data_IF_189663399564
#
_entry.id   IF_189663399564
#
_cell.length_a   1.000
_cell.length_b   1.000
_cell.length_c   1.000
_cell.angle_alpha   90.00
_cell.angle_beta   90.00
_cell.angle_gamma   90.00
#
_symmetry.space_group_name_H-M   'P 1'
#
loop_
_entity.id
_entity.type
_entity.pdbx_description
1 polymer ?
#
# COMPACT_ATOMS: atom_id res chain seq x y z
N UNK A 1 -2.90 3.36 4.10
CA UNK A 1 -1.55 3.95 4.34
C UNK A 1 -2.02 3.41 5.66
N UNK A 2 -0.45 2.97 6.45
CA UNK A 2 -0.42 2.84 7.54
C UNK A 2 -0.36 4.18 7.95
N UNK A 3 -1.25 4.99 9.20
CA UNK A 3 -1.05 6.48 9.10
C UNK A 3 0.14 7.04 9.18
N UNK A 4 0.29 8.06 8.58
CA UNK A 4 1.24 8.62 8.60
C UNK A 4 2.12 9.15 10.17
N UNK A 5 1.34 8.89 11.02
CA UNK A 5 1.31 8.26 13.02
C UNK A 5 1.96 7.50 13.43
N UNK A 6 1.94 6.02 12.64
CA UNK A 6 2.10 4.71 12.95
C UNK A 6 3.45 4.58 12.80
N UNK A 7 3.82 4.90 11.28
CA UNK A 7 5.27 4.88 10.83
C UNK A 7 5.96 5.89 11.23
N UNK A 8 6.07 6.88 11.76
CA UNK A 8 6.34 7.94 12.22
C UNK A 8 6.67 7.83 13.43
N UNK A 9 5.68 6.70 14.48
CA UNK A 9 6.16 5.83 15.74
C UNK A 9 7.33 4.69 15.98
N UNK A 10 7.51 3.97 14.64
CA UNK A 10 8.09 3.12 14.10
C UNK A 10 9.55 3.81 14.20
N UNK A 11 9.81 4.59 13.02
CA UNK A 11 10.86 5.36 12.63
C UNK A 11 11.66 5.91 14.23
N UNK A 12 10.36 6.69 15.06
CA UNK A 12 11.05 7.46 16.17
C UNK A 12 11.32 6.48 17.14
N UNK A 13 10.59 5.17 17.39
CA UNK A 13 11.03 4.22 19.09
C UNK A 13 12.30 2.96 18.27
N UNK A 14 12.88 3.53 16.44
CA UNK A 14 13.98 2.79 16.56
C UNK A 14 15.06 3.86 16.45
N UNK A 15 15.05 5.07 16.67
CA UNK A 15 15.60 5.82 16.81
C UNK A 15 15.65 6.64 18.59
N UNK A 16 14.82 6.30 19.39
CA UNK A 16 15.01 6.47 20.79
C UNK A 16 15.63 5.29 21.78
N UNK A 17 15.22 3.57 20.97
CA UNK A 17 15.55 2.51 21.37
C UNK A 17 17.37 2.39 21.43
N UNK A 18 17.82 3.15 19.92
CA UNK A 18 19.11 3.16 20.00
C UNK A 18 19.90 4.49 20.88
N UNK A 19 19.23 5.36 20.74
CA UNK A 19 19.41 7.05 21.76
C UNK A 19 19.97 6.28 23.37
N UNK A 20 18.53 5.78 24.07
CA UNK A 20 18.64 5.36 25.22
C UNK A 20 20.05 4.46 25.87
N UNK A 21 20.41 3.43 24.78
CA UNK A 21 21.49 2.36 24.72
C UNK A 21 22.48 3.18 24.81
N UNK A 22 22.98 4.42 23.94
CA UNK A 22 23.66 4.89 23.74
C UNK A 22 24.22 5.78 25.35
N UNK A 23 23.25 6.84 25.85
CA UNK A 23 23.23 7.82 26.63
C UNK A 23 23.28 6.88 27.84
N UNK A 24 22.67 5.83 28.28
CA UNK A 24 22.85 4.82 29.64
C UNK A 24 23.97 4.52 29.43
N UNK A 25 25.14 4.12 28.67
CA UNK A 25 25.89 3.87 28.62
C UNK A 25 27.49 5.09 28.66
N UNK A 26 27.13 6.40 28.82
CA UNK A 26 28.06 8.04 28.60
C UNK A 26 27.79 8.02 29.61
N UNK A 27 26.21 7.98 30.75
CA UNK A 27 25.89 9.17 31.65
C UNK A 27 27.40 8.27 33.09
N UNK A 28 27.26 6.83 32.98
CA UNK A 28 28.00 6.11 33.93
C UNK A 28 29.45 6.64 33.92
N UNK A 29 30.15 7.01 33.19
CA UNK A 29 31.49 7.47 32.79
C UNK A 29 31.84 9.10 33.69
N UNK A 30 30.72 9.70 34.19
CA UNK A 30 30.59 10.99 34.72
C UNK A 30 30.78 11.34 36.60
N UNK A 31 30.30 9.99 36.43
CA UNK A 31 30.08 9.93 37.74
C UNK A 31 30.98 9.26 39.09
N UNK A 32 32.70 9.01 38.34
CA UNK A 32 33.68 8.51 38.91
C UNK A 32 34.50 9.67 39.30
N UNK A 33 34.42 10.55 40.11
CA UNK A 33 35.53 11.35 40.47
C UNK A 33 35.54 11.86 42.03
N UNK A 34 36.11 11.12 43.05
CA UNK A 34 36.27 11.34 44.63
C UNK A 34 34.90 11.07 45.14
N UNK A 35 35.60 10.56 46.65
CA UNK A 35 36.57 10.30 47.46
C UNK A 35 36.46 9.28 48.17
N UNK A 36 37.92 8.54 47.98
CA UNK A 36 38.52 8.15 50.03
C UNK A 36 37.81 7.51 50.80
N UNK A 37 37.66 5.98 51.63
CA UNK A 37 38.72 5.17 51.78
C UNK A 37 38.56 4.12 51.69
N UNK A 38 39.59 3.06 51.76
CA UNK A 38 40.04 1.44 52.10
C UNK A 38 38.86 0.37 52.08
N UNK A 39 39.09 -0.94 52.11
CA UNK A 39 38.85 -2.05 52.32
C UNK A 39 38.00 -2.58 51.29
N UNK A 40 38.69 -4.27 50.64
CA UNK A 40 38.21 -5.15 49.97
C UNK A 40 37.74 -4.90 48.81
N UNK A 41 38.70 -5.47 47.65
CA UNK A 41 38.82 -5.58 46.06
C UNK A 41 37.85 -6.89 46.37
N UNK A 42 36.46 -6.74 45.64
CA UNK A 42 35.57 -7.09 44.61
C UNK A 42 35.51 -6.28 43.71
N UNK A 43 36.29 -7.06 42.48
CA UNK A 43 36.22 -6.07 41.34
C UNK A 43 35.01 -6.75 40.25
N UNK A 44 33.67 -6.06 40.92
CA UNK A 44 32.48 -5.77 40.10
C UNK A 44 32.62 -5.70 38.38
N UNK A 45 32.92 -6.28 37.54
CA UNK A 45 33.14 -6.08 36.53
C UNK A 45 31.64 -5.65 36.03
N UNK A 46 31.12 -4.33 35.50
CA UNK A 46 30.55 -3.78 35.42
C UNK A 46 29.52 -4.27 33.88
N UNK A 47 29.03 -5.59 33.65
CA UNK A 47 29.29 -6.51 32.20
C UNK A 47 29.11 -5.69 31.51
N UNK A 48 29.35 -4.96 30.35
CA UNK A 48 29.10 -4.01 29.77
C UNK A 48 28.15 -4.67 28.54
N UNK A 49 26.36 -4.27 28.46
CA UNK A 49 25.38 -4.76 27.72
C UNK A 49 25.78 -5.04 26.10
N UNK A 50 25.71 -6.47 25.66
CA UNK A 50 25.88 -6.25 24.33
C UNK A 50 25.11 -5.46 23.74
N UNK A 51 26.08 -4.76 22.89
CA UNK A 51 25.31 -4.14 21.84
C UNK A 51 23.94 -5.16 20.98
N UNK A 52 22.66 -3.86 20.30
CA UNK A 52 21.85 -5.07 19.57
C UNK A 52 22.32 -5.45 17.86
N UNK A 53 21.95 -6.42 17.63
CA UNK A 53 22.68 -6.87 16.10
C UNK A 53 21.82 -6.82 15.43
N UNK A 54 20.60 -7.12 15.71
CA UNK A 54 19.51 -6.90 14.91
C UNK A 54 17.96 -5.90 15.92
N UNK A 55 17.20 -5.45 14.71
CA UNK A 55 15.80 -4.99 15.59
C UNK A 55 14.87 -5.47 14.33
N UNK A 56 13.87 -6.34 14.72
CA UNK A 56 12.51 -6.47 13.66
C UNK A 56 11.24 -6.15 14.01
N UNK A 57 10.48 -6.01 13.87
CA UNK A 57 9.05 -5.67 13.52
C UNK A 57 8.45 -6.54 12.59
N UNK A 58 7.40 -7.48 13.77
CA UNK A 58 6.39 -8.00 12.82
C UNK A 58 5.55 -6.99 12.57
N UNK A 59 4.92 -6.63 11.27
CA UNK A 59 3.34 -6.05 10.73
C UNK A 59 2.18 -7.59 10.46
N UNK A 60 1.60 -7.35 11.29
CA UNK A 60 0.23 -8.47 10.87
C UNK A 60 -0.71 -7.77 9.80
N UNK A 61 -0.93 -9.17 8.58
CA UNK A 61 -1.95 -8.82 7.95
C UNK A 61 -2.94 -7.77 8.29
N UNK A 62 -3.69 -8.18 9.19
CA UNK A 62 -4.66 -7.39 9.80
C UNK A 62 -4.37 -5.69 9.61
N UNK A 63 -3.09 -5.38 10.03
CA UNK A 63 -2.73 -3.85 9.86
C UNK A 63 -2.50 -3.68 8.49
N UNK A 64 -1.80 -4.61 7.11
CA UNK A 64 -1.62 -4.15 6.47
C UNK A 64 -3.27 -4.10 5.58
N UNK A 65 -4.13 -5.09 6.04
CA UNK A 65 -5.53 -4.60 5.19
C UNK A 65 -6.35 -3.38 5.72
N UNK A 66 -6.10 -3.26 7.34
CA UNK A 66 -6.67 -1.74 7.71
C UNK A 66 -6.11 -0.89 6.85
N UNK A 67 -4.64 -0.38 6.42
CA UNK A 67 -3.63 0.05 5.89
C UNK A 67 -4.33 0.48 4.41
N UNK A 68 -5.08 -0.82 3.62
CA UNK A 68 -5.27 -0.61 2.35
C UNK A 68 -7.06 -0.73 2.46
N UNK A 69 -7.19 -0.78 3.28
CA UNK A 69 -9.15 -0.88 2.98
C UNK A 69 -9.79 0.58 3.02
N UNK A 70 -9.23 0.90 1.68
CA UNK A 70 -9.71 2.38 1.60
C UNK A 70 -10.78 2.26 0.39
N UNK A 71 -12.15 2.73 0.28
CA UNK A 71 -12.95 2.69 -0.94
C UNK A 71 -12.71 4.01 -1.39
N UNK A 72 -11.92 3.63 -3.08
CA UNK A 72 -12.04 4.39 -4.03
C UNK A 72 -13.37 4.61 -4.98
N UNK A 73 -13.97 6.04 -5.10
CA UNK A 73 -14.64 6.43 -5.97
C UNK A 73 -14.31 7.72 -7.17
N UNK A 74 -14.47 7.54 -8.35
CA UNK A 74 -13.94 8.09 -9.37
C UNK A 74 -14.64 8.24 -10.38
N UNK A 75 -14.43 9.34 -11.27
CA UNK A 75 -15.78 9.85 -12.26
C UNK A 75 -14.67 9.87 -13.74
N UNK A 76 -14.95 8.80 -14.61
CA UNK A 76 -13.98 9.23 -15.66
C UNK A 76 -14.74 9.42 -17.05
N UNK A 77 -14.50 10.23 -18.07
CA UNK A 77 -14.95 10.81 -19.86
C UNK A 77 -15.02 9.25 -19.90
N UNK A 78 -16.11 8.61 -21.27
CA UNK A 78 -15.83 7.93 -22.13
C UNK A 78 -16.07 8.41 -23.27
N UNK A 79 -14.91 7.76 -24.22
CA UNK A 79 -14.68 8.43 -25.40
C UNK A 79 -14.41 7.50 -26.41
N UNK A 80 -15.45 6.44 -27.07
CA UNK A 80 -14.86 5.32 -27.97
C UNK A 80 -15.38 5.45 -29.13
N UNK A 81 -15.30 4.82 -29.86
CA UNK A 81 -15.59 3.97 -31.45
C UNK A 81 -16.09 3.13 -31.26
N UNK A 82 -17.18 2.47 -31.66
CA UNK A 82 -17.34 1.25 -31.27
C UNK A 82 -17.87 0.83 -32.95
N UNK A 83 -17.47 -0.41 -33.84
CA UNK A 83 -18.25 -0.83 -34.49
C UNK A 83 -18.73 0.95 -35.51
N UNK A 84 -18.28 2.17 -35.89
CA UNK A 84 -18.10 2.75 -36.35
C UNK A 84 -19.24 3.85 -36.19
N UNK A 85 -19.61 3.94 -34.26
CA UNK A 85 -20.70 4.59 -33.67
C UNK A 85 -19.51 5.11 -32.69
N UNK A 86 -19.64 6.48 -32.65
CA UNK A 86 -19.29 7.30 -31.75
C UNK A 86 -19.54 7.73 -30.56
N UNK A 87 -19.05 6.92 -29.70
CA UNK A 87 -19.96 6.82 -27.83
C UNK A 87 -19.43 7.35 -27.30
N UNK A 88 -19.54 8.94 -26.48
CA UNK A 88 -19.34 9.60 -25.62
C UNK A 88 -20.43 9.75 -24.25
N UNK A 89 -19.43 9.85 -23.20
CA UNK A 89 -20.33 9.57 -21.73
C UNK A 89 -19.38 9.92 -20.61
N UNK A 90 -19.74 9.57 -19.62
CA UNK A 90 -19.00 9.43 -17.92
C UNK A 90 -19.05 8.01 -17.33
N UNK A 91 -18.01 7.55 -16.92
CA UNK A 91 -17.82 6.19 -15.99
C UNK A 91 -17.90 6.80 -14.97
N UNK A 92 -18.81 5.59 -13.70
CA UNK A 92 -18.62 6.01 -12.54
C UNK A 92 -17.86 4.71 -11.90
N UNK A 93 -16.64 4.61 -11.48
CA UNK A 93 -15.89 3.62 -10.31
C UNK A 93 -16.11 3.84 -9.05
N UNK A 94 -16.55 2.80 -8.46
CA UNK A 94 -16.15 2.16 -7.37
C UNK A 94 -15.31 1.00 -6.81
N UNK A 95 -14.47 1.55 -5.86
CA UNK A 95 -13.47 0.26 -5.87
C UNK A 95 -12.88 0.11 -4.16
N UNK A 96 -12.53 -1.00 -3.84
CA UNK A 96 -12.03 -1.61 -2.68
C UNK A 96 -10.98 -2.12 -2.68
N UNK A 97 -9.92 -1.45 -1.83
CA UNK A 97 -8.13 -2.14 -2.47
C UNK A 97 -8.13 -2.83 -0.88
N UNK A 98 -7.36 -4.08 -1.50
CA UNK A 98 -6.86 -4.78 0.32
C UNK A 98 -5.19 -5.19 -0.57
N UNK A 99 -4.56 -5.43 0.53
CA UNK A 99 -3.51 -6.17 0.55
C UNK A 99 -3.08 -7.05 1.63
N UNK A 100 -2.63 -8.70 0.80
CA UNK A 100 -2.34 -9.64 2.28
C UNK A 100 -0.67 -10.20 1.77
N UNK A 101 0.18 -10.22 2.50
CA UNK A 101 1.49 -10.76 2.12
C UNK A 101 1.10 -12.17 1.69
N UNK A 102 2.19 -12.71 1.14
CA UNK A 102 2.57 -13.66 -0.05
C UNK A 102 3.76 -13.88 0.93
N UNK A 103 4.11 -15.43 0.93
CA UNK A 103 5.26 -16.14 1.52
C UNK A 103 6.55 -15.35 0.46
N UNK A 104 7.38 -15.10 0.80
CA UNK A 104 8.81 -15.11 0.13
C UNK A 104 9.75 -15.04 0.79
N UNK A 105 11.07 -15.84 0.44
CA UNK A 105 12.22 -16.43 1.52
C UNK A 105 13.35 -15.06 0.95
N UNK A 106 13.10 -14.20 0.19
CA UNK A 106 13.98 -13.55 -0.35
C UNK A 106 13.70 -11.85 -0.55
N UNK A 107 12.45 -11.80 0.43
CA UNK A 107 12.22 -10.27 0.71
C UNK A 107 10.64 -10.47 1.29
N UNK A 108 10.25 -9.03 1.13
CA UNK A 108 8.83 -9.21 1.38
C UNK A 108 7.49 -8.99 0.11
N UNK A 109 6.66 -10.09 0.06
CA UNK A 109 5.60 -10.10 -0.64
C UNK A 109 4.14 -9.33 -0.92
N UNK A 110 3.62 -8.77 -0.94
CA UNK A 110 2.12 -8.30 -1.20
C UNK A 110 1.41 -8.47 -2.38
N UNK A 111 0.21 -9.19 -2.56
CA UNK A 111 -0.99 -9.05 -3.53
C UNK A 111 -1.77 -7.89 -2.85
N UNK A 112 -1.87 -7.48 -3.59
CA UNK A 112 -2.68 -5.93 -4.09
C UNK A 112 -3.88 -6.22 -4.88
N UNK A 113 -5.10 -6.61 -3.73
CA UNK A 113 -6.18 -6.81 -4.47
C UNK A 113 -7.66 -5.60 -5.07
N UNK A 114 -7.75 -5.40 -5.70
CA UNK A 114 -8.68 -4.35 -6.33
C UNK A 114 -9.96 -4.94 -6.82
N UNK A 115 -10.73 -4.71 -6.22
CA UNK A 115 -12.02 -5.27 -6.63
C UNK A 115 -13.63 -3.98 -7.05
N UNK A 116 -13.98 -3.90 -7.34
CA UNK A 116 -14.69 -2.58 -7.60
C UNK A 116 -15.65 -2.89 -8.93
N UNK A 117 -16.43 -2.01 -9.38
CA UNK A 117 -17.12 -1.81 -10.12
C UNK A 117 -17.73 -0.34 -11.01
N UNK A 118 -18.07 -0.53 -12.55
CA UNK A 118 -17.60 0.48 -12.84
C UNK A 118 -19.51 0.30 -13.85
N UNK A 119 -19.89 1.87 -13.64
CA UNK A 119 -21.23 2.07 -13.78
C UNK A 119 -21.00 2.94 -14.86
N UNK A 120 -21.04 2.70 -16.45
CA UNK A 120 -21.09 3.70 -17.51
C UNK A 120 -22.22 3.88 -18.32
N UNK A 121 -22.49 5.61 -18.50
CA UNK A 121 -24.00 6.16 -19.38
C UNK A 121 -23.06 6.93 -20.39
N UNK A 122 -23.56 6.04 -21.68
CA UNK A 122 -23.21 7.16 -22.91
C UNK A 122 -24.08 7.18 -24.16
N UNK A 123 -23.96 8.23 -24.91
CA UNK A 123 -24.57 8.61 -26.45
C UNK A 123 -23.86 8.18 -27.25
N UNK A 124 -23.82 7.67 -28.19
CA UNK A 124 -23.48 6.49 -29.72
C UNK A 124 -24.41 7.49 -30.83
N UNK A 125 -23.45 7.89 -31.37
CA UNK A 125 -23.83 8.71 -32.78
C UNK A 125 -23.31 7.83 -33.83
N UNK A 126 -24.13 7.55 -34.56
CA UNK A 126 -23.41 6.99 -35.77
C UNK A 126 -24.92 7.53 -36.86
N UNK A 127 -23.94 8.86 -38.03
CA UNK A 127 -24.83 9.86 -38.33
C UNK A 127 -25.99 10.31 -38.07
N UNK A 128 -27.47 10.22 -38.65
CA UNK A 128 -28.35 10.54 -37.72
C UNK A 128 -29.00 9.87 -36.58
N UNK A 129 -28.60 8.41 -36.84
CA UNK A 129 -28.96 7.64 -35.10
C UNK A 129 -27.69 8.08 -34.16
N UNK A 130 -28.95 7.97 -32.78
CA UNK A 130 -28.31 8.39 -31.39
C UNK A 130 -29.20 7.03 -30.87
N UNK A 131 -27.89 6.52 -30.32
CA UNK A 131 -27.84 5.41 -29.15
C UNK A 131 -27.67 5.62 -27.81
N UNK A 132 -28.26 5.28 -26.47
CA UNK A 132 -28.41 5.84 -25.51
C UNK A 132 -27.97 4.20 -24.73
N UNK A 133 -26.77 4.25 -24.10
CA UNK A 133 -26.71 3.02 -23.74
C UNK A 133 -26.08 2.76 -22.22
N UNK A 134 -26.40 2.37 -21.59
CA UNK A 134 -25.88 1.93 -19.89
C UNK A 134 -25.05 0.60 -20.25
N UNK A 135 -23.70 0.82 -19.66
CA UNK A 135 -22.68 -0.31 -19.20
C UNK A 135 -22.48 -0.56 -17.94
N UNK A 136 -22.61 -1.89 -17.52
CA UNK A 136 -22.22 -2.13 -15.73
C UNK A 136 -20.99 -3.01 -15.84
N UNK A 137 -19.82 -2.58 -15.16
CA UNK A 137 -18.49 -3.76 -15.51
C UNK A 137 -17.89 -4.13 -14.35
N UNK A 138 -18.43 -5.26 -13.58
CA UNK A 138 -17.58 -5.87 -12.21
C UNK A 138 -16.24 -6.48 -12.82
N UNK A 139 -15.06 -6.31 -11.74
CA UNK A 139 -13.78 -6.54 -12.01
C UNK A 139 -13.34 -7.04 -10.72
N UNK A 140 -12.04 -7.61 -11.10
CA UNK A 140 -11.21 -7.90 -9.91
C UNK A 140 -9.50 -8.23 -10.42
N UNK A 141 -8.80 -7.21 -9.83
CA UNK A 141 -7.46 -6.94 -10.25
C UNK A 141 -6.61 -7.35 -9.60
N UNK A 142 -5.24 -8.30 -9.15
CA UNK A 142 -4.50 -8.38 -8.82
C UNK A 142 -2.67 -7.69 -9.26
N UNK A 143 -2.27 -7.51 -8.29
CA UNK A 143 -1.06 -6.81 -8.50
C UNK A 143 -0.02 -7.13 -7.44
N UNK A 144 1.02 -7.89 -7.71
CA UNK A 144 1.85 -8.16 -6.77
C UNK A 144 3.02 -6.72 -6.63
N UNK A 145 3.18 -6.29 -5.22
CA UNK A 145 4.15 -5.53 -4.55
C UNK A 145 5.56 -6.86 -4.45
N UNK A 146 6.89 -6.47 -4.36
CA UNK A 146 7.90 -6.81 -3.67
C UNK A 146 8.63 -5.98 -3.25
N UNK A 147 8.91 -6.21 -2.28
CA UNK A 147 10.01 -5.11 -1.45
C UNK A 147 11.79 -6.13 -0.81
N UNK A 148 12.64 -5.36 -1.71
CA UNK A 148 13.92 -6.36 -1.83
C UNK A 148 14.73 -5.50 -0.42
N UNK A 149 14.37 -5.09 0.14
CA UNK A 149 14.96 -4.15 1.58
C UNK A 149 15.29 -2.82 1.08
N UNK A 150 15.40 -2.47 -0.31
CA UNK A 150 15.73 -0.90 -0.66
C UNK A 150 14.59 -0.60 -1.51
N UNK A 151 14.67 -0.83 -2.13
CA UNK A 151 12.78 -0.63 -2.81
C UNK A 151 11.61 -1.50 -3.32
N UNK A 152 10.60 -0.66 -3.15
CA UNK A 152 9.23 -1.58 -3.66
C UNK A 152 8.82 -1.30 -4.66
N UNK A 153 9.07 -2.81 -5.48
CA UNK A 153 8.68 -3.12 -7.30
C UNK A 153 7.77 -3.26 -7.63
N UNK A 154 7.04 -3.50 -8.43
CA UNK A 154 5.34 -4.10 -8.89
C UNK A 154 5.69 -4.83 -9.75
N UNK A 155 4.65 -6.42 -10.23
CA UNK A 155 4.84 -6.75 -11.47
C UNK A 155 3.22 -6.42 -11.95
N UNK A 156 3.44 -6.32 -13.12
CA UNK A 156 2.21 -6.17 -14.24
C UNK A 156 1.00 -6.78 -13.53
N UNK A 157 0.00 -5.72 -13.10
CA UNK A 157 -1.55 -6.67 -12.76
C UNK A 157 -2.26 -7.72 -13.79
N UNK A 158 -2.91 -7.98 -13.32
CA UNK A 158 -3.86 -9.08 -14.45
C UNK A 158 -4.98 -8.92 -13.42
N UNK A 159 -6.57 -8.82 -14.74
CA UNK A 159 -7.80 -8.56 -14.23
C UNK A 159 -8.43 -9.20 -15.42
N UNK A 160 -9.87 -9.47 -14.28
CA UNK A 160 -11.01 -10.31 -14.48
C UNK A 160 -11.62 -9.35 -14.72
N UNK A 161 -12.64 -9.69 -15.50
CA UNK A 161 -13.99 -8.53 -16.12
C UNK A 161 -15.31 -9.63 -16.35
N UNK A 162 -15.78 -8.93 -16.21
CA UNK A 162 -17.57 -9.16 -16.58
C UNK A 162 -18.41 -7.87 -16.84
N UNK A 163 -18.15 -7.69 -18.47
CA UNK A 163 -19.17 -6.14 -19.06
C UNK A 163 -20.51 -6.67 -19.54
N UNK A 164 -21.62 -5.81 -18.96
CA UNK A 164 -22.86 -6.10 -19.39
C UNK A 164 -23.27 -4.90 -20.01
N UNK A 165 -23.78 -4.94 -21.45
CA UNK A 165 -24.33 -3.84 -22.18
C UNK A 165 -25.79 -3.86 -22.08
N UNK A 166 -26.31 -2.27 -21.56
CA UNK A 166 -27.87 -2.21 -21.66
C UNK A 166 -27.83 -1.34 -23.10
N UNK A 167 -28.95 -1.15 -23.85
CA UNK A 167 -29.14 -0.10 -24.64
C UNK A 167 -30.84 0.20 -24.27
N UNK A 168 -30.74 1.66 -23.56
CA UNK A 168 -31.97 2.30 -22.91
C UNK A 168 -32.67 2.91 -23.82
N UNK A 169 -31.82 3.49 -25.26
CA UNK A 169 -32.94 4.20 -25.99
C UNK A 169 -32.31 4.20 -27.56
N UNK A 170 -32.87 4.70 -28.52
CA UNK A 170 -32.42 4.23 -30.00
C UNK A 170 -33.53 5.63 -30.39
N UNK A 171 -32.30 6.44 -31.02
CA UNK A 171 -33.42 8.00 -31.27
C UNK A 171 -32.91 8.31 -32.91
N UNK A 172 -32.96 9.48 -33.36
CA UNK A 172 -32.35 9.95 -34.82
C UNK A 172 -32.38 12.02 -34.19
N UNK A 173 -31.10 12.02 -34.94
CA UNK A 173 -31.69 13.65 -35.34
C UNK A 173 -32.24 14.39 -36.23
N UNK A 174 -32.58 13.49 -37.15
CA UNK A 174 -33.63 13.96 -37.79
C UNK A 174 -35.16 13.96 -37.54
N UNK A 175 -36.24 15.22 -37.97
CA UNK A 175 -37.68 15.21 -37.49
C UNK A 175 -38.53 14.17 -38.27
N UNK A 176 -39.83 14.08 -38.37
CA UNK A 176 -40.77 13.08 -38.95
C UNK A 176 -40.23 12.06 -39.06
N UNK A 177 -41.37 11.88 -40.48
CA UNK A 177 -41.06 10.46 -40.85
C UNK A 177 -39.74 9.72 -41.10
N UNK A 178 -38.75 11.04 -41.77
CA UNK A 178 -37.31 10.43 -41.95
C UNK A 178 -36.43 9.90 -40.84
N UNK A 179 -37.44 10.88 -39.76
CA UNK A 179 -36.47 10.12 -37.87
C UNK A 179 -37.01 8.98 -37.92
N UNK A 180 -38.58 8.28 -37.56
CA UNK A 180 -38.53 6.94 -37.61
C UNK A 180 -38.54 6.29 -38.80
N UNK A 181 -38.15 6.20 -39.78
CA UNK A 181 -36.94 5.29 -40.68
C UNK A 181 -35.64 5.32 -40.36
N UNK A 182 -34.78 6.52 -40.26
CA UNK A 182 -33.93 6.02 -39.04
C UNK A 182 -33.82 4.92 -37.40
N UNK A 183 -34.57 5.55 -36.99
CA UNK A 183 -34.88 4.69 -35.63
C UNK A 183 -34.77 3.52 -35.93
N UNK A 184 -36.32 3.20 -36.91
CA UNK A 184 -36.08 1.70 -37.31
C UNK A 184 -35.09 0.99 -37.59
N UNK A 185 -34.10 1.47 -38.64
CA UNK A 185 -32.77 0.68 -39.33
C UNK A 185 -31.89 0.81 -38.28
N UNK A 186 -31.61 1.72 -37.73
CA UNK A 186 -31.08 1.97 -36.17
C UNK A 186 -31.19 0.63 -35.15
N UNK A 187 -32.43 0.22 -34.49
CA UNK A 187 -32.84 -0.42 -33.96
C UNK A 187 -32.44 -2.05 -34.49
N UNK A 188 -32.96 -2.05 -35.76
CA UNK A 188 -32.93 -3.37 -36.61
C UNK A 188 -30.97 -3.61 -36.48
N UNK A 189 -30.15 -2.80 -36.79
CA UNK A 189 -28.78 -2.82 -36.73
C UNK A 189 -28.15 -3.16 -35.50
N UNK A 190 -28.85 -2.41 -34.06
CA UNK A 190 -28.06 -2.42 -32.85
C UNK A 190 -28.04 -3.86 -32.74
N UNK A 191 -29.62 -4.04 -32.58
CA UNK A 191 -30.24 -5.68 -32.38
C UNK A 191 -29.33 -6.69 -33.25
N UNK A 192 -28.59 -6.56 -33.77
CA UNK A 192 -27.86 -7.38 -34.73
C UNK A 192 -26.58 -7.42 -34.44
N UNK A 193 -26.36 -6.58 -34.27
CA UNK A 193 -24.57 -5.78 -33.88
C UNK A 193 -24.47 -5.96 -32.38
N UNK A 194 -25.37 -6.36 -31.51
CA UNK A 194 -25.09 -5.78 -29.86
C UNK A 194 -24.05 -6.73 -29.19
N UNK A 195 -24.45 -8.18 -29.47
CA UNK A 195 -23.39 -8.97 -28.83
C UNK A 195 -21.66 -8.79 -29.36
N UNK A 196 -21.56 -8.06 -30.47
CA UNK A 196 -20.59 -7.36 -30.82
C UNK A 196 -19.84 -6.77 -30.25
N UNK A 197 -20.64 -5.35 -29.85
CA UNK A 197 -20.32 -4.25 -29.35
C UNK A 197 -20.24 -4.49 -28.21
N UNK A 198 -21.22 -5.51 -27.43
CA UNK A 198 -20.47 -5.74 -25.86
C UNK A 198 -19.15 -6.68 -25.93
N UNK A 199 -18.99 -7.54 -27.02
CA UNK A 199 -17.66 -7.64 -26.58
C UNK A 199 -16.78 -6.95 -27.13
N UNK A 200 -16.52 -6.17 -27.73
CA UNK A 200 -15.46 -5.00 -27.92
C UNK A 200 -15.70 -4.00 -26.81
N UNK A 201 -16.85 -3.69 -26.14
CA UNK A 201 -17.20 -2.84 -25.37
C UNK A 201 -16.43 -3.69 -24.00
N UNK A 202 -16.56 -5.09 -23.77
CA UNK A 202 -16.03 -5.36 -22.52
C UNK A 202 -14.22 -5.58 -22.71
N UNK A 203 -13.62 -5.59 -23.93
CA UNK A 203 -12.35 -5.58 -24.13
C UNK A 203 -11.69 -4.34 -23.95
N UNK A 204 -12.22 -3.16 -23.98
CA UNK A 204 -11.80 -1.89 -24.52
C UNK A 204 -11.93 -1.72 -22.49
N UNK A 205 -12.99 -1.95 -22.26
CA UNK A 205 -12.72 -1.59 -20.53
C UNK A 205 -11.52 -2.50 -19.87
N UNK A 206 -11.54 -3.72 -20.07
CA UNK A 206 -10.64 -4.76 -19.36
C UNK A 206 -9.17 -3.72 -19.58
N UNK A 207 -9.16 -3.56 -21.04
CA UNK A 207 -7.58 -2.77 -21.21
C UNK A 207 -7.10 -1.42 -20.49
N UNK A 208 -8.76 -0.44 -20.35
CA UNK A 208 -8.47 0.70 -19.47
C UNK A 208 -8.85 0.35 -18.18
N UNK A 209 -9.64 -0.73 -17.57
CA UNK A 209 -9.13 -1.09 -16.05
C UNK A 209 -7.92 -1.83 -15.78
N UNK A 210 -7.35 -2.45 -16.54
CA UNK A 210 -5.94 -2.66 -16.82
C UNK A 210 -4.69 -2.09 -16.33
N UNK A 211 -4.29 -0.88 -17.38
CA UNK A 211 -3.80 0.29 -17.19
C UNK A 211 -4.00 1.57 -16.43
N UNK A 212 -5.01 1.84 -15.91
CA UNK A 212 -5.36 2.70 -15.16
C UNK A 212 -4.68 2.19 -13.79
N UNK A 213 -5.28 0.78 -13.04
CA UNK A 213 -4.94 0.04 -11.79
C UNK A 213 -3.24 -0.09 -11.70
N UNK A 214 -2.70 -0.29 -13.13
CA UNK A 214 -1.09 -0.68 -13.21
C UNK A 214 -0.68 0.60 -12.84
N UNK A 215 -0.74 1.77 -13.50
CA UNK A 215 -0.71 3.52 -13.41
C UNK A 215 -0.74 3.84 -11.67
N UNK A 216 -1.93 3.70 -11.59
CA UNK A 216 -2.84 4.19 -9.70
C UNK A 216 -1.46 3.19 -8.92
N UNK A 217 -1.42 2.44 -9.11
CA UNK A 217 -0.66 1.68 -8.12
C UNK A 217 1.08 2.46 -7.88
N UNK A 218 1.77 2.12 -9.86
CA UNK A 218 3.11 2.37 -9.94
C UNK A 218 3.08 3.72 -9.12
N UNK A 219 2.31 4.87 -9.73
CA UNK A 219 2.23 5.81 -9.22
C UNK A 219 2.17 6.13 -7.52
N UNK A 220 1.84 5.31 -6.82
CA UNK A 220 1.52 5.12 -5.51
C UNK A 220 3.05 4.29 -4.31
N UNK A 221 3.34 3.32 -5.49
CA UNK A 221 4.95 2.93 -5.48
C UNK A 221 5.91 3.66 -5.54
N UNK A 222 5.93 4.54 -6.27
CA UNK A 222 6.84 5.50 -6.73
C UNK A 222 6.97 6.68 -5.70
N UNK A 223 5.97 7.16 -4.97
CA UNK A 223 6.04 8.38 -3.45
C UNK A 223 6.19 6.91 -2.30
N UNK A 224 6.06 6.03 -2.12
CA UNK A 224 6.64 5.17 -0.20
C UNK A 224 7.90 4.54 -1.49
N UNK A 225 8.59 4.90 -2.51
CA UNK A 225 9.79 4.58 -2.66
C UNK A 225 10.91 5.66 -2.33
N UNK A 226 9.96 6.70 -2.97
CA UNK A 226 10.85 8.12 -2.82
C UNK A 226 10.95 8.49 -1.08
N UNK A 227 9.85 8.25 -0.44
CA UNK A 227 9.72 8.39 1.50
C UNK A 227 11.03 7.51 1.61
N UNK A 228 10.91 5.57 1.38
CA UNK A 228 11.70 5.16 1.69
C UNK A 228 13.10 6.00 1.86
N UNK A 229 13.41 6.48 0.69
CA UNK A 229 15.08 6.38 -0.07
C UNK A 229 15.06 7.83 1.17
N UNK A 230 14.13 8.54 1.66
CA UNK A 230 14.77 9.84 2.36
C UNK A 230 14.57 9.54 3.39
N UNK A 231 13.67 8.73 4.78
CA UNK A 231 13.98 7.80 5.55
C UNK A 231 15.63 7.17 5.79
N UNK A 232 15.79 6.27 4.77
CA UNK A 232 16.67 5.44 4.83
C UNK A 232 17.80 6.19 4.61
N UNK A 233 18.03 7.23 4.10
CA UNK A 233 19.38 8.50 3.81
C UNK A 233 19.55 9.14 5.75
N UNK A 234 18.40 9.31 5.94
CA UNK A 234 18.48 9.42 7.43
C UNK A 234 18.89 8.98 8.60
N UNK A 235 18.05 7.32 8.49
CA UNK A 235 18.97 6.53 9.35
C UNK A 235 20.23 6.28 9.07
N UNK A 236 20.87 6.13 7.54
CA UNK A 236 22.30 6.04 7.41
C UNK A 236 23.10 7.33 7.98
N UNK A 237 22.56 8.18 8.27
CA UNK A 237 23.70 9.44 8.66
C UNK A 237 23.95 9.36 10.27
N UNK A 238 22.53 9.01 10.73
CA UNK A 238 22.33 8.88 12.54
C UNK A 238 23.10 7.77 12.32
N UNK A 239 22.94 6.61 12.14
CA UNK A 239 23.26 5.36 12.99
C UNK A 239 24.58 4.57 11.91
N UNK A 240 24.96 5.05 10.77
CA UNK A 240 25.88 4.40 10.13
C UNK A 240 25.03 3.27 8.89
N UNK A 241 26.02 2.87 7.91
CA UNK A 241 25.43 1.95 7.16
C UNK A 241 25.00 0.82 7.63
N UNK A 242 23.60 -0.12 7.64
CA UNK A 242 22.59 -0.91 8.34
C UNK A 242 22.00 -1.43 6.76
N UNK A 243 22.36 -2.91 7.13
CA UNK A 243 21.25 -3.56 6.14
C UNK A 243 19.90 -3.53 6.74
N UNK A 244 18.78 -3.52 5.66
CA UNK A 244 17.68 -3.73 5.31
C UNK A 244 17.27 -5.00 4.99
N UNK A 245 16.62 -5.70 6.65
CA UNK A 245 16.08 -7.46 5.90
C UNK A 245 14.64 -7.38 5.79
N UNK A 246 14.08 -7.87 5.18
CA UNK A 246 12.39 -8.24 4.95
C UNK A 246 12.11 -9.52 4.27
N UNK A 247 11.64 -10.54 5.61
CA UNK A 247 10.44 -11.19 4.69
C UNK A 247 8.92 -11.45 5.23
N UNK A 248 8.54 -12.07 4.30
CA UNK A 248 6.99 -12.40 4.51
C UNK A 248 6.37 -13.71 4.32
N UNK A 249 5.77 -14.15 5.39
CA UNK A 249 4.93 -15.19 5.65
C UNK A 249 3.13 -14.92 5.09
N UNK A 250 2.57 -16.06 5.03
CA UNK A 250 1.50 -15.77 4.84
C UNK A 250 0.34 -14.73 5.42
N UNK A 251 0.66 -14.62 7.02
CA UNK A 251 0.10 -13.99 7.92
C UNK A 251 0.42 -12.13 7.95
N UNK A 252 1.91 -12.34 7.82
CA UNK A 252 2.83 -11.05 8.30
C UNK A 252 3.98 -10.99 7.65
N UNK A 253 4.13 -9.48 7.56
CA UNK A 253 5.69 -9.10 6.81
C UNK A 253 6.62 -8.73 8.43
N UNK A 254 7.74 -9.24 8.41
CA UNK A 254 8.80 -8.78 9.02
C UNK A 254 9.31 -8.24 8.08
N UNK A 255 10.03 -6.66 8.82
CA UNK A 255 10.96 -5.52 8.40
C UNK A 255 12.08 -5.86 9.73
N UNK A 256 13.19 -5.88 9.03
CA UNK A 256 14.62 -5.20 10.21
C UNK A 256 15.32 -4.94 9.90
N UNK A 257 16.44 -4.26 10.70
CA UNK A 257 17.77 -3.10 10.49
C UNK A 257 18.77 -4.41 11.43
N UNK A 258 19.64 -4.27 10.64
CA UNK A 258 20.76 -5.16 11.30
C UNK A 258 21.92 -4.32 11.44
N UNK A 259 23.01 -4.72 12.40
CA UNK A 259 24.53 -3.81 12.14
C UNK A 259 25.21 -4.81 11.48
N UNK A 260 24.84 -6.10 11.35
CA UNK A 260 25.45 -6.95 10.86
C UNK A 260 25.62 -7.55 8.93
N UNK A 261 26.14 -7.43 8.07
CA UNK A 261 25.93 -7.89 6.83
C UNK A 261 25.61 -9.22 6.74
N UNK A 262 24.54 -9.49 5.86
CA UNK A 262 24.48 -10.80 5.40
C UNK A 262 24.01 -11.91 6.94
N UNK A 263 23.61 -10.61 8.09
CA UNK A 263 22.97 -11.56 8.98
C UNK A 263 21.61 -12.23 8.46
N UNK A 264 21.88 -13.86 9.01
CA UNK A 264 21.01 -14.57 8.92
C UNK A 264 20.02 -14.05 9.73
N UNK A 265 18.67 -13.79 9.92
CA UNK A 265 17.94 -13.44 11.01
C UNK A 265 16.61 -14.66 11.87
N UNK A 266 17.21 -14.95 12.80
CA UNK A 266 15.97 -16.04 13.01
C UNK A 266 14.86 -15.16 13.07
N UNK A 267 14.00 -15.46 12.55
CA UNK A 267 12.39 -15.32 12.37
C UNK A 267 11.56 -15.91 13.77
N UNK A 268 11.35 -15.23 14.51
CA UNK A 268 10.79 -15.92 16.01
C UNK A 268 9.12 -16.68 15.04
N UNK A 269 9.06 -18.01 16.11
CA UNK A 269 7.82 -18.67 15.94
C UNK A 269 6.80 -17.79 15.89
N UNK A 270 5.93 -17.74 15.49
CA UNK A 270 4.50 -16.89 15.05
C UNK A 270 3.72 -17.29 16.34
N UNK A 271 3.60 -17.24 18.08
CA UNK A 271 2.43 -17.56 18.49
C UNK A 271 1.53 -17.15 17.80
N UNK A 272 0.21 -17.71 17.48
CA UNK A 272 -1.10 -17.24 16.84
C UNK A 272 -1.91 -16.46 18.10
N UNK A 273 -1.56 -16.54 19.23
CA UNK A 273 -2.45 -16.10 20.67
C UNK A 273 -3.24 -14.53 20.23
N UNK A 274 -2.00 -13.62 19.55
CA UNK A 274 -2.20 -12.13 19.38
C UNK A 274 -2.46 -11.95 18.07
N UNK A 275 -2.49 -12.03 17.10
CA UNK A 275 -2.45 -11.81 15.41
C UNK A 275 -2.62 -10.15 15.29
N UNK A 276 -2.96 -9.89 15.76
CA UNK A 276 -3.05 -8.27 15.49
C UNK A 276 -2.10 -7.14 16.05
N UNK A 277 -1.07 -7.44 16.93
CA UNK A 277 -0.35 -6.05 17.30
C UNK A 277 0.72 -6.29 16.77
N UNK A 278 1.03 -5.12 16.08
CA UNK A 278 2.87 -5.35 16.15
C UNK A 278 3.64 -4.90 16.49
N UNK A 279 4.46 -6.36 16.66
CA UNK A 279 5.79 -6.65 17.83
C UNK A 279 7.17 -6.30 16.91
N UNK A 280 7.98 -5.97 18.26
CA UNK A 280 9.00 -5.87 18.22
C UNK A 280 10.22 -6.34 18.77
N UNK A 281 11.05 -7.09 17.84
CA UNK A 281 12.05 -8.10 18.48
C UNK A 281 13.97 -6.94 18.14
N UNK A 282 14.47 -7.20 19.23
CA UNK A 282 15.96 -6.93 19.92
C UNK A 282 16.51 -8.16 19.84
N UNK A 283 17.46 -8.51 18.39
CA UNK A 283 18.38 -9.53 19.13
C UNK A 283 19.82 -9.15 19.31
N UNK A 284 20.12 -9.47 20.57
CA UNK A 284 21.51 -9.28 21.03
C UNK A 284 22.63 -10.22 20.75
N UNK A 285 23.69 -9.99 21.15
CA UNK A 285 25.00 -10.69 20.87
C UNK A 285 25.34 -12.02 21.39
N UNK A 286 24.40 -12.53 22.70
CA UNK A 286 25.47 -13.27 23.65
C UNK A 286 23.53 -14.73 23.93
N UNK A 287 22.49 -13.90 23.65
CA UNK A 287 20.98 -14.54 24.18
C UNK A 287 19.93 -14.48 22.72
N UNK A 288 19.21 -15.64 22.80
CA UNK A 288 18.20 -15.42 21.71
C UNK A 288 17.35 -14.25 21.07
N UNK A 289 16.23 -13.82 20.31
CA UNK A 289 15.73 -12.58 20.07
C UNK A 289 14.22 -12.71 21.36
N UNK A 290 14.65 -10.95 22.20
CA UNK A 290 13.96 -11.04 23.09
C UNK A 290 12.27 -10.27 22.62
N UNK A 291 11.16 -10.47 23.01
CA UNK A 291 9.84 -10.14 22.58
C UNK A 291 9.64 -8.51 23.47
N UNK A 292 9.53 -7.47 22.72
CA UNK A 292 9.06 -6.19 23.59
C UNK A 292 8.00 -6.60 23.37
N UNK A 293 6.95 -5.75 23.52
CA UNK A 293 5.41 -5.60 23.25
C UNK A 293 5.46 -3.85 23.30
N UNK A 294 5.29 -3.48 21.74
CA UNK A 294 5.45 -2.14 21.79
C UNK A 294 4.07 -1.27 22.08
N UNK A 295 3.25 -2.20 22.51
CA UNK A 295 2.35 -0.95 23.12
C UNK A 295 2.85 -0.37 24.72
N UNK A 296 3.92 -0.81 24.86
CA UNK A 296 4.15 -0.72 26.32
C UNK A 296 5.27 0.46 26.37
N UNK A 297 6.62 0.03 25.18
CA UNK A 297 7.31 1.72 24.26
C UNK A 297 6.48 2.53 23.63
N UNK A 298 5.28 2.34 23.19
CA UNK A 298 4.54 3.38 22.96
C UNK A 298 4.04 4.49 23.80
N UNK A 299 3.19 3.48 25.13
CA UNK A 299 3.27 4.25 26.17
C UNK A 299 3.90 4.94 26.96
N UNK A 300 5.35 4.28 26.92
CA UNK A 300 6.23 5.12 27.70
C UNK A 300 7.00 6.17 26.84
N UNK A 301 7.10 5.59 25.45
CA UNK A 301 7.28 7.35 25.12
C UNK A 301 6.28 8.18 24.13
N UNK A 302 4.79 8.02 24.28
CA UNK A 302 3.88 9.39 24.68
C UNK A 302 3.85 9.92 26.10
N UNK A 303 4.32 9.43 26.86
CA UNK A 303 4.41 10.24 27.87
C UNK A 303 5.49 11.37 28.03
N UNK A 304 6.66 10.90 27.17
CA UNK A 304 7.56 11.76 27.34
C UNK A 304 7.30 13.10 25.66
N UNK A 305 6.36 12.88 25.59
CA UNK A 305 5.96 13.92 24.04
C UNK A 305 4.76 14.38 24.24
N UNK A 306 4.12 14.47 25.22
CA UNK A 306 2.30 14.82 25.69
C UNK A 306 2.74 16.51 25.94
N UNK A 307 3.74 16.99 25.80
CA UNK A 307 3.50 18.65 25.74
C UNK A 307 4.22 19.08 24.37
N UNK A 308 3.90 18.69 23.40
CA UNK A 308 4.23 19.36 22.02
C UNK A 308 3.64 19.30 21.13
N UNK A 309 2.64 19.90 20.67
CA UNK A 309 2.21 21.12 19.60
C UNK A 309 1.30 19.82 18.60
N UNK A 310 -0.20 20.06 18.64
CA UNK A 310 -1.39 20.41 17.34
C UNK A 310 -0.56 20.40 16.25
N UNK A 311 -0.93 19.49 14.92
CA UNK A 311 -0.76 19.66 13.40
C UNK A 311 -1.79 19.55 12.73
N UNK A 312 -2.95 19.89 12.01
CA UNK A 312 -3.91 20.02 11.40
C UNK A 312 -4.33 19.44 10.09
N UNK A 313 -5.02 18.48 9.58
CA UNK A 313 -4.96 18.36 8.33
C UNK A 313 -4.42 18.68 7.09
N UNK A 314 -4.04 17.73 6.31
CA UNK A 314 -4.08 18.48 4.70
C UNK A 314 -4.21 16.84 4.14
N UNK A 315 -5.62 17.16 3.21
CA UNK A 315 -6.10 16.39 2.00
C UNK A 315 -4.68 16.17 1.10
N UNK A 316 -4.17 15.32 0.73
CA UNK A 316 -3.37 15.34 -0.26
C UNK A 316 -4.09 14.46 -1.64
N UNK A 317 -5.26 14.73 -1.82
CA UNK A 317 -6.06 14.88 -3.04
C UNK A 317 -5.90 14.92 -3.93
N UNK A 318 -4.99 16.02 -4.68
CA UNK A 318 -5.65 16.67 -6.30
C UNK A 318 -4.69 16.27 -7.21
N UNK A 319 -5.59 15.49 -7.94
CA UNK A 319 -5.40 14.85 -9.08
C UNK A 319 -5.34 15.82 -10.13
N UNK A 320 -4.08 16.33 -10.94
CA UNK A 320 -4.13 17.02 -11.67
C UNK A 320 -4.78 16.68 -12.98
N UNK A 321 -5.78 16.68 -13.64
CA UNK A 321 -6.42 16.44 -14.97
C UNK A 321 -5.78 16.67 -16.38
N UNK A 322 -5.69 16.09 -16.28
CA UNK A 322 -5.23 16.78 -18.25
C UNK A 322 -5.59 15.54 -19.12
#
# INVERSE_FOLDING_TARGET
MLTYRQLKLLALTISLSTSSVCALSADQQSQQVSSSDDDRRSASSVAMTPAPRAILVRVPSSVIANTFGQQLQHTTPVNHCILGTQSKGTAHCISIISAEPVECEMGASLIVTVRGSVTSKTDGRNGPAIIQSRSDTGYEAHKQLIFDGHEIRTLPATISTQTQVEILNIGSSLPGVRGRIVTRIASHKTRASHAEAEAIAARLNKQQLLERIDRDIDARVAGMNHELALKTATLHRLMGTKNLVSQSHSDCIFLGVSTVPNLTVDYPEVQTADSNAIELWVQTSEDGAHRLDVKELVSQAIVWWGTSADISDHNLLGFAGK
#
